data_IF_151956436764
#
_entry.id   IF_151956436764
#
_cell.length_a   1.000
_cell.length_b   1.000
_cell.length_c   1.000
_cell.angle_alpha   90.00
_cell.angle_beta   90.00
_cell.angle_gamma   90.00
#
_symmetry.space_group_name_H-M   'P 1'
#
loop_
_entity.id
_entity.type
_entity.pdbx_description
1 polymer ?
#
# COMPACT_ATOMS: atom_id res chain seq x y z
N UNK A 1 9.35 -2.59 -8.14
CA UNK A 1 9.57 -1.82 -6.80
C UNK A 1 8.66 -2.09 -5.49
N UNK A 2 9.25 -2.40 -3.89
CA UNK A 2 8.30 -3.12 -3.52
C UNK A 2 8.22 -1.89 -2.00
N UNK A 3 6.80 -1.60 -1.83
CA UNK A 3 6.77 -0.73 -0.90
C UNK A 3 5.63 -1.25 0.29
N UNK A 4 5.99 -1.13 1.32
CA UNK A 4 4.95 -1.83 2.51
C UNK A 4 4.45 -0.37 3.17
N UNK A 5 2.96 -0.10 2.38
CA UNK A 5 2.29 1.24 3.10
C UNK A 5 1.52 0.91 4.20
N UNK A 6 1.49 1.50 4.74
CA UNK A 6 0.72 1.42 6.07
C UNK A 6 -0.36 2.89 6.17
N UNK A 7 -1.31 2.48 6.32
CA UNK A 7 -2.22 3.77 6.67
C UNK A 7 -2.72 4.14 7.89
N UNK A 8 -2.76 5.36 8.57
CA UNK A 8 -3.61 5.63 9.53
C UNK A 8 -4.73 6.88 9.73
N UNK A 9 -5.91 6.37 9.45
CA UNK A 9 -7.05 7.56 9.01
C UNK A 9 -6.85 8.12 10.46
N UNK A 10 -7.10 9.55 9.61
CA UNK A 10 -7.04 10.86 10.79
C UNK A 10 -8.77 10.55 11.26
N UNK A 11 -9.43 10.85 12.60
CA UNK A 11 -10.20 11.03 12.97
C UNK A 11 -11.45 11.37 11.95
N UNK A 12 -12.63 10.86 12.14
CA UNK A 12 -13.78 11.59 10.90
C UNK A 12 -15.01 11.10 11.36
N UNK A 13 -16.07 11.35 10.79
CA UNK A 13 -17.19 11.14 11.36
C UNK A 13 -17.67 9.79 11.42
N UNK A 14 -18.47 8.78 12.34
CA UNK A 14 -18.52 7.54 12.61
C UNK A 14 -19.36 7.09 11.06
N UNK A 15 -20.19 7.97 10.87
CA UNK A 15 -21.25 7.45 9.45
C UNK A 15 -20.46 7.67 8.62
N UNK A 16 -19.19 8.00 8.25
CA UNK A 16 -18.48 8.47 6.86
C UNK A 16 -17.54 7.11 7.00
N UNK A 17 -17.37 6.66 7.78
CA UNK A 17 -15.94 5.83 7.67
C UNK A 17 -16.67 4.27 6.72
N UNK A 18 -17.95 4.32 7.25
CA UNK A 18 -18.06 2.90 6.05
C UNK A 18 -18.11 3.23 4.56
N UNK A 19 -18.24 4.15 4.37
CA UNK A 19 -18.80 4.84 3.30
C UNK A 19 -17.45 5.12 2.66
N UNK A 20 -16.29 5.14 3.27
CA UNK A 20 -15.00 5.70 2.48
C UNK A 20 -14.47 4.29 2.36
N UNK A 21 -14.71 3.30 3.24
CA UNK A 21 -13.73 2.05 3.06
C UNK A 21 -14.61 1.48 2.17
N UNK A 22 -15.62 1.85 2.07
CA UNK A 22 -16.36 1.40 0.49
C UNK A 22 -15.34 1.70 -0.93
N UNK A 23 -15.32 2.59 -0.59
CA UNK A 23 -14.76 3.53 -1.89
C UNK A 23 -13.23 3.28 -1.88
N UNK A 24 -12.36 3.42 -1.02
CA UNK A 24 -11.21 3.01 -0.97
C UNK A 24 -10.56 1.32 -1.39
N UNK A 25 -11.77 -0.04 -1.37
CA UNK A 25 -12.01 -1.35 -1.41
C UNK A 25 -12.10 -1.06 -3.29
N UNK A 26 -12.80 -0.69 -3.54
CA UNK A 26 -13.53 0.08 -4.99
C UNK A 26 -12.47 0.40 -5.62
N UNK A 27 -11.79 1.22 -5.22
CA UNK A 27 -10.68 1.56 -6.42
C UNK A 27 -9.43 1.04 -5.92
N UNK A 28 -8.86 -0.02 -4.94
CA UNK A 28 -7.88 -0.49 -4.80
C UNK A 28 -8.25 -2.57 -5.42
N UNK A 29 -9.66 -2.31 -5.94
CA UNK A 29 -9.78 -3.74 -6.60
C UNK A 29 -9.01 -3.64 -7.94
N UNK A 30 -8.67 -3.23 -9.16
CA UNK A 30 -8.51 -2.68 -10.64
C UNK A 30 -6.97 -3.02 -9.77
N UNK A 31 -6.17 -2.34 -8.97
CA UNK A 31 -4.88 -2.11 -8.45
C UNK A 31 -4.38 -3.59 -8.17
N UNK A 32 -5.18 -4.02 -7.18
CA UNK A 32 -5.01 -5.91 -6.60
C UNK A 32 -5.15 -6.82 -8.23
N UNK A 33 -6.29 -6.63 -9.26
CA UNK A 33 -6.36 -7.22 -10.09
C UNK A 33 -5.33 -7.17 -11.51
N UNK A 34 -4.08 -5.95 -11.68
CA UNK A 34 -3.34 -5.66 -12.25
C UNK A 34 -1.84 -5.57 -11.62
N UNK A 35 -1.97 -6.37 -10.19
CA UNK A 35 -0.70 -6.76 -9.55
C UNK A 35 0.30 -5.17 -9.13
N UNK A 36 -0.69 -4.62 -8.84
CA UNK A 36 0.20 -2.93 -8.58
C UNK A 36 0.10 -2.97 -6.92
N UNK A 37 -0.93 -3.46 -6.26
CA UNK A 37 -0.90 -4.21 -5.05
C UNK A 37 -0.57 -5.59 -5.51
N UNK A 38 0.43 -6.01 -4.67
CA UNK A 38 1.15 -7.44 -4.98
C UNK A 38 0.49 -8.39 -4.32
N UNK A 39 0.51 -9.42 -4.95
CA UNK A 39 -0.28 -10.99 -3.92
C UNK A 39 -1.52 -10.53 -3.90
N UNK A 40 -2.18 -10.01 -4.05
CA UNK A 40 -3.63 -9.45 -3.20
C UNK A 40 -3.31 -8.83 -1.78
N UNK A 41 -2.58 -8.61 -1.58
CA UNK A 41 -2.04 -8.15 -0.10
C UNK A 41 -2.28 -6.86 0.15
N UNK A 42 -3.83 -6.63 0.68
CA UNK A 42 -4.11 -5.68 1.00
C UNK A 42 -5.02 -5.93 2.11
N UNK A 43 -4.89 -5.24 3.40
CA UNK A 43 -5.48 -5.61 4.63
C UNK A 43 -5.92 -4.51 5.44
N UNK A 44 -7.53 -4.68 5.87
CA UNK A 44 -7.63 -3.32 6.84
C UNK A 44 -7.56 -3.89 8.48
N UNK A 45 -6.68 -3.01 8.95
CA UNK A 45 -6.67 -3.05 10.65
C UNK A 45 -7.44 -3.58 11.19
N UNK A 46 -7.48 -4.34 12.07
CA UNK A 46 -8.40 -4.38 13.18
C UNK A 46 -8.62 -2.85 14.11
N UNK A 47 -9.41 -2.15 13.64
CA UNK A 47 -9.64 -0.90 14.17
C UNK A 47 -9.90 -0.03 13.24
N UNK A 48 -8.75 0.77 13.17
CA UNK A 48 -8.60 2.11 11.52
C UNK A 48 -7.39 1.63 11.29
N UNK A 49 -7.76 2.08 9.83
CA UNK A 49 -6.40 2.24 8.56
C UNK A 49 -6.66 0.54 7.73
N UNK A 50 -5.49 0.98 7.08
CA UNK A 50 -5.09 -0.48 6.30
C UNK A 50 -3.87 -0.50 6.07
N UNK A 51 -3.07 -1.61 5.79
CA UNK A 51 -1.92 -1.98 4.90
C UNK A 51 -2.14 -2.70 3.22
N UNK A 52 -0.98 -2.06 2.86
CA UNK A 52 -1.10 -2.94 1.35
C UNK A 52 0.34 -2.94 0.84
N UNK A 53 0.91 -4.26 0.36
CA UNK A 53 2.17 -4.04 -0.82
C UNK A 53 2.03 -3.65 -2.15
N UNK A 54 2.97 -2.51 -2.31
CA UNK A 54 2.87 -2.71 -3.82
C UNK A 54 3.78 -2.69 -4.34
N UNK A 55 3.85 -2.76 -5.37
CA UNK A 55 5.19 -3.24 -6.79
C UNK A 55 4.80 -1.84 -7.82
N UNK A 56 5.58 -0.97 -8.39
CA UNK A 56 5.22 -0.57 -8.66
C UNK A 56 6.62 0.23 -9.55
N UNK A 57 6.87 0.24 -10.33
CA UNK A 57 7.67 0.77 -11.36
C UNK A 57 8.66 1.74 -10.88
N UNK A 58 8.00 3.14 -10.33
CA UNK A 58 8.47 4.18 -9.75
C UNK A 58 8.56 4.92 -8.77
N UNK A 59 8.60 5.58 -8.01
CA UNK A 59 8.26 6.57 -6.74
C UNK A 59 7.28 7.66 -6.91
N UNK A 60 7.32 8.12 -8.45
CA UNK A 60 6.61 8.69 -8.90
C UNK A 60 5.00 8.19 -8.98
N UNK A 61 4.84 6.94 -9.34
CA UNK A 61 3.79 5.94 -9.75
C UNK A 61 3.00 5.40 -8.66
N UNK A 62 4.02 5.08 -7.46
CA UNK A 62 3.59 5.22 -5.92
C UNK A 62 3.14 6.49 -5.59
N UNK A 63 3.26 7.69 -5.72
CA UNK A 63 3.03 8.50 -4.66
C UNK A 63 1.60 9.24 -5.55
N UNK A 64 1.26 8.80 -6.47
CA UNK A 64 0.10 9.20 -7.88
C UNK A 64 -0.65 7.86 -6.55
N UNK A 65 -0.97 7.02 -6.77
CA UNK A 65 -1.73 5.89 -5.58
C UNK A 65 -1.73 6.62 -4.34
N UNK A 66 -0.86 6.66 -3.67
CA UNK A 66 -0.52 7.79 -2.25
C UNK A 66 -1.54 8.74 -2.26
N UNK A 67 -1.71 9.36 -3.26
CA UNK A 67 -2.30 10.66 -3.50
C UNK A 67 -3.89 10.58 -3.28
N UNK A 68 -4.17 9.70 -4.52
CA UNK A 68 -5.73 9.20 -5.27
C UNK A 68 -6.43 8.58 -3.49
N UNK A 69 -5.28 7.78 -2.23
CA UNK A 69 -5.85 6.72 -1.42
C UNK A 69 -6.00 8.11 -0.60
N UNK A 70 -5.34 9.22 -0.26
CA UNK A 70 -5.25 10.38 0.69
C UNK A 70 -6.33 11.35 0.41
N UNK A 71 -7.00 11.61 -1.20
CA UNK A 71 -8.31 11.82 -1.29
C UNK A 71 -9.16 11.45 -0.77
N UNK A 72 -9.67 9.95 -0.49
CA UNK A 72 -10.84 8.83 -0.46
C UNK A 72 -10.55 9.02 0.94
N UNK A 73 -9.43 8.62 1.72
CA UNK A 73 -9.32 8.59 3.13
C UNK A 73 -8.31 9.13 3.70
N UNK A 74 -8.20 10.73 4.32
CA UNK A 74 -6.94 11.57 4.83
C UNK A 74 -6.58 10.66 6.06
N UNK A 75 -5.35 10.32 5.81
CA UNK A 75 -4.95 9.63 7.12
C UNK A 75 -3.11 9.67 7.21
N UNK A 76 -2.89 9.49 7.86
CA UNK A 76 -0.82 9.38 8.59
C UNK A 76 -0.54 8.44 7.14
N UNK A 77 0.18 7.99 6.32
CA UNK A 77 1.47 7.20 5.56
C UNK A 77 2.43 7.22 6.02
N UNK A 78 2.54 6.29 6.32
CA UNK A 78 4.28 5.25 6.43
C UNK A 78 4.24 3.87 5.38
N UNK A 79 5.41 4.56 4.36
CA UNK A 79 5.87 3.99 3.13
C UNK A 79 7.29 3.03 3.50
N UNK A 80 7.49 2.19 3.50
CA UNK A 80 8.63 1.30 3.68
C UNK A 80 9.07 0.97 2.31
N UNK A 81 9.88 1.26 2.04
CA UNK A 81 10.55 0.31 0.57
C UNK A 81 11.44 -0.51 1.07
N UNK A 82 11.21 -2.18 0.34
CA UNK A 82 11.40 -3.05 0.65
C UNK A 82 12.30 -4.00 -0.64
N UNK A 83 13.35 -4.72 -0.36
CA UNK A 83 13.60 -5.94 -1.16
C UNK A 83 13.48 -7.03 -1.07
N UNK A 84 13.08 -7.36 -3.01
CA UNK A 84 12.43 -8.74 -2.87
C UNK A 84 13.13 -9.37 -2.67
N UNK A 85 12.03 -11.18 -2.40
CA UNK A 85 12.67 -11.80 -1.68
C UNK A 85 14.30 -12.54 -3.27
N UNK A 86 13.72 -12.26 -4.43
CA UNK A 86 14.93 -12.94 -5.37
C UNK A 86 16.22 -11.89 -5.24
N UNK A 87 15.80 -10.25 -4.64
CA UNK A 87 17.21 -9.46 -4.98
C UNK A 87 17.70 -9.89 -3.91
N UNK A 88 16.85 -10.06 -2.58
CA UNK A 88 17.68 -10.28 -1.29
C UNK A 88 18.66 -11.63 -0.89
N UNK A 89 18.10 -12.49 -2.03
CA UNK A 89 18.65 -14.13 -2.59
C UNK A 89 20.07 -13.60 -3.40
N UNK A 90 19.87 -12.85 -4.44
CA UNK A 90 21.46 -12.57 -5.20
C UNK A 90 21.87 -11.76 -4.02
N UNK A 91 21.97 -11.16 -3.64
CA UNK A 91 22.61 -10.39 -2.73
C UNK A 91 23.25 -11.37 -1.56
N UNK A 92 22.74 -11.84 -1.00
CA UNK A 92 23.29 -12.63 -0.38
C UNK A 92 24.15 -13.95 -0.94
N UNK A 93 24.15 -14.19 -2.12
CA UNK A 93 24.81 -15.54 -2.78
C UNK A 93 26.30 -14.69 -3.01
N UNK A 94 26.53 -13.51 -3.63
CA UNK A 94 27.03 -12.96 -3.67
C UNK A 94 28.71 -13.01 -2.56
N UNK A 95 29.68 -13.25 -3.26
CA UNK A 95 31.22 -13.53 -2.23
C UNK A 95 31.57 -12.29 -2.22
N UNK A 96 31.55 -11.98 -0.28
CA UNK A 96 32.26 -10.63 0.00
C UNK A 96 33.47 -10.63 -0.07
N UNK A 97 33.33 -9.82 -1.05
CA UNK A 97 35.12 -9.41 -1.15
C UNK A 97 36.04 -8.45 -0.47
#
# INVERSE_FOLDING_TARGET
MLYLVISTPLPTKPSEVRINRQKLWEWAQPLIDQQIIKDRCMYAKVGRGAIALFDVSSHGELNNYISQWLEIIPAEMQIIPLLSQEVTHRFLSDPVT
#
